data_IF_816677542013
#
_entry.id   IF_816677542013
#
_cell.length_a   1.000
_cell.length_b   1.000
_cell.length_c   1.000
_cell.angle_alpha   90.00
_cell.angle_beta   90.00
_cell.angle_gamma   90.00
#
_symmetry.space_group_name_H-M   'P 1'
#
loop_
_entity.id
_entity.type
_entity.pdbx_description
1 polymer ?
#
# COMPACT_ATOMS: atom_id res chain seq x y z
N UNK A 1 -0.41 17.29 -2.59
CA UNK A 1 -0.09 16.70 -3.51
C UNK A 1 1.08 17.27 -3.69
N UNK A 2 2.49 16.84 -4.00
CA UNK A 2 3.61 17.47 -4.15
C UNK A 2 3.95 17.23 -5.87
N UNK A 3 3.38 18.58 -7.06
CA UNK A 3 3.26 18.77 -7.96
C UNK A 3 4.37 18.58 -8.63
N UNK A 4 5.38 18.65 -7.50
CA UNK A 4 6.66 18.53 -8.32
C UNK A 4 7.26 16.83 -8.47
N UNK A 5 7.12 16.16 -7.74
CA UNK A 5 7.07 14.52 -8.01
C UNK A 5 6.02 14.06 -9.03
N UNK A 6 5.30 15.04 -9.20
CA UNK A 6 5.00 14.07 -10.66
C UNK A 6 4.75 14.55 -11.37
N UNK A 7 6.29 16.18 -11.69
CA UNK A 7 6.25 16.29 -12.97
C UNK A 7 7.77 15.69 -13.31
N UNK A 8 8.16 15.50 -12.07
CA UNK A 8 9.97 14.55 -12.26
C UNK A 8 9.65 12.69 -12.28
N UNK A 9 8.36 12.82 -11.79
CA UNK A 9 7.76 11.54 -12.46
C UNK A 9 8.05 11.25 -14.42
N UNK A 10 6.55 12.30 -14.58
CA UNK A 10 6.70 12.31 -16.34
C UNK A 10 8.04 12.35 -17.23
N UNK A 11 8.60 13.36 -16.51
CA UNK A 11 10.52 13.94 -17.11
C UNK A 11 10.79 12.41 -17.08
N UNK A 12 10.77 11.62 -16.32
CA UNK A 12 11.37 10.17 -16.05
C UNK A 12 11.05 9.51 -17.43
N UNK A 13 9.50 9.12 -17.34
CA UNK A 13 8.67 8.44 -18.08
C UNK A 13 8.98 9.07 -19.61
N UNK A 14 9.08 10.38 -19.96
CA UNK A 14 9.61 10.72 -21.25
C UNK A 14 11.35 10.22 -21.23
N UNK A 15 12.06 10.53 -21.07
CA UNK A 15 13.48 10.31 -20.93
C UNK A 15 14.23 9.33 -21.14
N UNK A 16 13.83 7.96 -20.39
CA UNK A 16 14.09 6.87 -19.82
C UNK A 16 13.50 5.95 -20.55
N UNK A 17 11.98 6.59 -20.88
CA UNK A 17 11.20 4.38 -20.82
C UNK A 17 10.39 5.99 -22.38
N UNK A 18 10.51 6.21 -22.63
CA UNK A 18 10.13 7.02 -24.32
C UNK A 18 8.25 6.97 -23.99
N UNK A 19 7.69 6.89 -22.83
CA UNK A 19 6.28 6.65 -23.04
C UNK A 19 6.09 7.92 -22.77
N UNK A 20 5.35 8.67 -23.84
CA UNK A 20 4.41 9.84 -24.14
C UNK A 20 3.58 9.85 -23.37
N UNK A 21 2.53 8.90 -24.11
CA UNK A 21 1.11 9.02 -23.30
C UNK A 21 1.06 9.44 -22.08
N UNK A 22 1.63 8.18 -21.26
CA UNK A 22 1.83 8.21 -20.14
C UNK A 22 2.09 9.04 -19.25
N UNK A 23 3.21 9.79 -19.23
CA UNK A 23 3.88 11.13 -19.09
C UNK A 23 3.27 12.52 -19.33
N UNK A 24 2.06 12.36 -20.59
CA UNK A 24 1.61 13.34 -20.84
C UNK A 24 0.17 13.53 -19.90
N UNK A 25 -0.38 12.51 -19.70
CA UNK A 25 -1.56 12.41 -18.72
C UNK A 25 -0.90 12.75 -17.43
N UNK A 26 -0.02 12.38 -16.72
CA UNK A 26 0.85 13.14 -15.31
C UNK A 26 0.85 14.22 -15.45
N UNK A 27 1.60 15.14 -16.56
CA UNK A 27 1.98 16.56 -16.39
C UNK A 27 0.31 17.31 -16.73
N UNK A 28 -0.50 17.08 -17.22
CA UNK A 28 -1.92 16.94 -17.64
C UNK A 28 -2.61 17.45 -16.12
N UNK A 29 -2.38 16.14 -14.84
CA UNK A 29 -2.66 15.92 -13.48
C UNK A 29 -2.21 16.60 -13.25
N UNK A 30 -0.66 17.06 -12.87
CA UNK A 30 0.01 18.22 -12.31
C UNK A 30 -0.60 19.35 -12.46
N UNK A 31 -1.07 20.22 -13.69
CA UNK A 31 -1.53 21.29 -14.06
C UNK A 31 -2.33 21.40 -13.42
N UNK A 32 -3.13 20.55 -13.22
CA UNK A 32 -4.83 20.76 -12.87
C UNK A 32 -4.77 20.58 -11.40
N UNK A 33 -3.66 19.91 -10.82
CA UNK A 33 -3.46 20.26 -9.07
C UNK A 33 -2.81 21.73 -8.84
N UNK A 34 -2.36 21.85 -10.00
CA UNK A 34 -1.42 23.51 -9.37
C UNK A 34 -2.98 24.80 -9.49
N UNK A 35 -3.86 24.22 -10.24
CA UNK A 35 -4.72 25.71 -10.93
C UNK A 35 -5.87 25.01 -9.44
N UNK A 36 -6.26 24.35 -8.61
CA UNK A 36 -6.80 23.79 -7.66
C UNK A 36 -6.40 24.07 -6.79
N UNK A 37 -5.16 24.16 -6.47
CA UNK A 37 -4.42 25.10 -4.90
C UNK A 37 -4.25 26.46 -5.07
N UNK A 38 -4.64 27.00 -6.57
CA UNK A 38 -4.72 28.58 -6.45
C UNK A 38 -5.96 28.89 -6.04
N UNK A 39 -7.15 28.19 -6.13
CA UNK A 39 -8.62 28.61 -5.92
C UNK A 39 -9.00 28.31 -4.67
N UNK A 40 -8.45 27.42 -3.88
CA UNK A 40 -8.70 26.75 -2.28
C UNK A 40 -8.76 27.89 -1.15
N UNK A 41 -7.40 29.01 -1.36
CA UNK A 41 -6.93 29.67 -0.10
C UNK A 41 -8.08 30.70 -0.22
N UNK A 42 -9.22 31.08 -0.40
CA UNK A 42 -10.37 31.73 -0.67
C UNK A 42 -11.46 31.26 0.32
N UNK A 43 -11.98 30.20 0.86
CA UNK A 43 -13.05 30.06 1.85
C UNK A 43 -12.45 29.53 3.22
N UNK A 44 -13.49 29.72 4.14
CA UNK A 44 -14.04 29.20 5.37
C UNK A 44 -13.13 29.00 6.42
N UNK A 45 -13.23 30.05 7.31
CA UNK A 45 -13.37 29.80 8.87
C UNK A 45 -14.78 29.53 9.82
N UNK A 46 -13.82 28.36 11.00
CA UNK A 46 -15.26 29.01 12.15
C UNK A 46 -16.50 27.95 11.94
N UNK A 47 -16.54 27.35 12.98
CA UNK A 47 -17.67 27.16 14.23
C UNK A 47 -17.85 26.00 15.19
N UNK A 48 -17.58 25.96 16.69
CA UNK A 48 -17.91 24.89 17.31
C UNK A 48 -19.02 24.34 18.08
N UNK A 49 -19.18 23.34 18.83
CA UNK A 49 -20.09 23.20 19.84
C UNK A 49 -20.47 21.60 20.11
N UNK A 50 -19.97 20.85 20.90
CA UNK A 50 -20.36 20.47 22.29
C UNK A 50 -22.16 20.12 22.72
N UNK A 51 -22.15 19.10 23.23
CA UNK A 51 -21.88 18.57 24.77
C UNK A 51 -23.34 17.71 25.43
N UNK A 52 -22.81 16.42 25.84
CA UNK A 52 -24.09 15.94 27.31
C UNK A 52 -24.85 14.46 26.92
N UNK A 53 -23.80 13.39 27.42
CA UNK A 53 -23.77 12.84 28.81
C UNK A 53 -25.51 11.27 29.50
N UNK A 54 -24.76 10.49 30.00
CA UNK A 54 -26.09 9.90 30.88
C UNK A 54 -26.33 8.68 30.48
N UNK A 55 -26.07 7.63 30.06
CA UNK A 55 -25.81 6.30 31.10
C UNK A 55 -26.96 5.81 31.67
N UNK A 56 -27.29 4.37 31.76
CA UNK A 56 -27.75 3.59 33.13
C UNK A 56 -28.38 2.12 32.18
N UNK A 57 -28.08 1.10 32.78
CA UNK A 57 -28.02 -0.20 33.59
C UNK A 57 -29.77 -0.78 32.81
N UNK A 58 -30.16 -1.84 32.66
CA UNK A 58 -29.25 -3.27 33.18
C UNK A 58 -29.95 -4.75 32.76
N UNK A 59 -29.76 -5.93 32.53
CA UNK A 59 -30.05 -7.32 32.66
C UNK A 59 -31.28 -7.45 32.00
N UNK A 60 -30.97 -8.93 31.18
CA UNK A 60 -30.36 -10.08 31.62
C UNK A 60 -31.13 -11.02 30.42
N UNK A 61 -30.05 -12.20 30.42
CA UNK A 61 -30.62 -13.38 29.94
C UNK A 61 -31.46 -13.96 28.53
N UNK A 62 -30.92 -14.60 27.83
CA UNK A 62 -31.25 -16.19 27.26
C UNK A 62 -32.61 -16.27 27.46
N UNK A 63 -33.06 -17.21 26.18
CA UNK A 63 -33.46 -18.45 26.25
C UNK A 63 -33.57 -19.20 25.34
N UNK A 64 -33.11 -20.56 25.03
CA UNK A 64 -33.04 -21.39 24.57
C UNK A 64 -34.10 -22.61 23.72
N UNK A 65 -33.90 -22.80 22.89
CA UNK A 65 -34.95 -23.89 22.55
C UNK A 65 -35.38 -24.95 22.62
N UNK A 66 -36.74 -25.54 23.00
CA UNK A 66 -36.85 -26.66 22.35
C UNK A 66 -37.68 -28.33 23.56
N UNK A 67 -38.75 -28.46 23.10
CA UNK A 67 -39.23 -29.55 23.09
C UNK A 67 -39.75 -30.48 24.24
N UNK A 68 -40.91 -30.65 24.35
CA UNK A 68 -41.84 -32.01 24.49
C UNK A 68 -42.40 -32.26 25.36
N UNK A 69 -44.20 -32.69 24.90
CA UNK A 69 -45.22 -33.58 25.65
C UNK A 69 -45.35 -33.78 26.90
N UNK A 70 -46.71 -33.67 26.83
CA UNK A 70 -47.93 -34.65 27.61
C UNK A 70 -49.33 -34.13 28.10
N UNK A 71 -50.37 -34.88 27.85
CA UNK A 71 -51.48 -34.42 27.94
C UNK A 71 -52.29 -34.40 29.24
N UNK A 72 -53.52 -33.97 29.58
CA UNK A 72 -54.54 -34.36 30.10
C UNK A 72 -55.75 -32.96 30.50
N UNK A 73 -56.25 -33.59 29.39
CA UNK A 73 -58.12 -33.31 30.37
C UNK A 73 -58.96 -32.24 30.92
N UNK A 74 -59.76 -31.30 30.69
CA UNK A 74 -60.46 -31.12 31.21
C UNK A 74 -60.98 -29.74 31.95
N UNK A 75 -61.11 -28.44 31.77
CA UNK A 75 -62.93 -27.79 31.88
C UNK A 75 -63.34 -26.57 30.93
N UNK A 76 -64.54 -27.08 30.56
CA UNK A 76 -64.79 -25.65 29.63
C UNK A 76 -64.96 -24.75 31.06
N UNK A 77 -64.50 -23.25 30.48
CA UNK A 77 -64.86 -21.79 30.90
C UNK A 77 -64.92 -20.99 30.37
N UNK A 78 -66.32 -20.38 29.57
CA UNK A 78 -66.52 -19.78 28.85
C UNK A 78 -66.51 -18.34 29.06
N UNK A 79 -65.22 -17.56 28.98
CA UNK A 79 -65.19 -16.41 29.30
C UNK A 79 -64.10 -15.27 28.29
N UNK A 80 -65.43 -14.53 27.88
CA UNK A 80 -64.81 -13.46 26.55
C UNK A 80 -63.23 -12.93 26.81
N UNK A 81 -62.49 -13.06 26.39
CA UNK A 81 -61.64 -12.12 26.18
C UNK A 81 -60.35 -12.18 25.21
N UNK A 82 -60.94 -12.63 24.22
CA UNK A 82 -60.17 -13.01 22.64
C UNK A 82 -60.95 -12.09 21.85
N UNK A 83 -61.77 -11.28 21.49
CA UNK A 83 -62.60 -10.42 20.67
C UNK A 83 -61.49 -9.75 20.20
N UNK A 84 -60.77 -8.78 21.22
CA UNK A 84 -60.32 -7.42 20.67
C UNK A 84 -59.13 -7.57 19.83
N UNK A 85 -58.29 -8.56 19.98
CA UNK A 85 -57.21 -9.06 19.10
C UNK A 85 -57.58 -9.58 17.79
N UNK A 86 -58.55 -10.08 18.05
CA UNK A 86 -59.18 -10.87 16.52
C UNK A 86 -59.63 -9.75 15.96
N UNK A 87 -60.47 -8.98 15.95
CA UNK A 87 -61.53 -7.60 15.58
C UNK A 87 -60.26 -6.74 15.24
N UNK A 88 -58.97 -6.68 15.58
CA UNK A 88 -58.27 -5.43 15.04
C UNK A 88 -57.53 -6.21 13.96
N UNK A 89 -57.42 -7.34 13.87
CA UNK A 89 -57.07 -8.20 12.62
C UNK A 89 -57.79 -8.44 11.69
N UNK A 90 -58.95 -8.79 11.82
CA UNK A 90 -60.17 -9.76 11.13
C UNK A 90 -61.18 -8.40 10.84
N UNK A 91 -61.24 -6.79 10.82
CA UNK A 91 -62.08 -6.31 9.80
C UNK A 91 -63.13 -5.94 10.35
N UNK A 92 -64.66 -6.35 10.96
CA UNK A 92 -65.55 -5.98 11.32
C UNK A 92 -66.02 -5.22 12.33
N UNK A 93 -65.59 -3.76 12.63
CA UNK A 93 -66.85 -2.86 12.97
C UNK A 93 -66.52 -1.56 13.13
N UNK A 94 -67.39 -0.34 12.18
CA UNK A 94 -67.34 0.57 13.03
C UNK A 94 -66.56 1.55 13.87
N UNK A 95 -64.82 1.57 13.21
CA UNK A 95 -64.28 2.70 13.01
C UNK A 95 -63.01 2.53 12.00
N UNK A 96 -63.60 2.64 10.46
CA UNK A 96 -62.47 2.61 9.38
C UNK A 96 -61.47 3.14 9.45
N UNK A 97 -61.00 4.24 9.92
CA UNK A 97 -60.20 5.90 10.30
C UNK A 97 -59.04 4.51 10.66
N UNK A 98 -59.43 3.66 12.64
CA UNK A 98 -58.19 3.30 13.18
C UNK A 98 -57.29 2.16 12.27
N UNK A 99 -58.19 1.12 11.68
CA UNK A 99 -57.35 -0.15 10.99
C UNK A 99 -56.87 0.55 9.43
N UNK A 100 -57.14 1.86 9.06
CA UNK A 100 -56.41 2.12 7.81
C UNK A 100 -55.28 3.05 8.32
N UNK A 101 -55.55 3.44 9.44
CA UNK A 101 -54.23 4.20 10.11
C UNK A 101 -52.98 3.31 10.26
N UNK A 102 -53.51 2.12 11.20
CA UNK A 102 -52.94 1.53 11.71
C UNK A 102 -52.02 0.54 10.42
N UNK A 103 -52.48 0.03 9.38
CA UNK A 103 -52.48 -0.55 8.52
C UNK A 103 -51.25 0.27 7.52
N UNK A 104 -51.64 1.50 7.62
CA UNK A 104 -50.73 2.66 6.63
C UNK A 104 -49.47 3.24 7.44
N UNK A 105 -49.54 2.71 8.89
CA UNK A 105 -48.55 3.34 9.46
C UNK A 105 -47.14 1.71 9.42
N UNK A 106 -47.92 0.87 9.52
CA UNK A 106 -47.17 -0.45 9.05
C UNK A 106 -46.48 -0.40 7.91
N UNK A 107 -47.25 -0.35 6.87
CA UNK A 107 -47.22 -0.30 5.78
C UNK A 107 -45.52 1.17 5.78
N UNK A 108 -45.82 2.40 6.32
CA UNK A 108 -44.63 2.81 5.95
C UNK A 108 -43.32 3.09 6.62
N UNK A 109 -43.69 1.80 7.90
CA UNK A 109 -42.65 1.26 9.17
C UNK A 109 -41.70 0.14 7.83
N UNK A 110 -42.27 -0.46 7.07
CA UNK A 110 -41.73 -1.45 5.84
C UNK A 110 -41.19 -0.91 5.01
N UNK A 111 -41.52 0.11 4.62
CA UNK A 111 -40.78 1.29 3.63
C UNK A 111 -39.78 1.66 3.79
N UNK A 112 -39.91 2.52 4.87
CA UNK A 112 -38.87 2.97 5.78
C UNK A 112 -37.50 1.79 6.07
N UNK A 113 -37.88 0.49 6.77
CA UNK A 113 -37.15 -0.36 6.91
C UNK A 113 -36.27 -0.71 5.62
N UNK A 114 -36.96 -0.71 4.05
CA UNK A 114 -36.37 -0.91 3.24
C UNK A 114 -35.54 0.19 2.47
N UNK A 115 -35.63 1.47 2.88
CA UNK A 115 -34.66 2.45 2.52
C UNK A 115 -33.55 2.42 3.42
N UNK A 116 -33.72 2.35 4.65
CA UNK A 116 -32.54 1.86 5.67
C UNK A 116 -31.49 1.07 5.04
N UNK A 117 -32.36 -0.51 4.57
CA UNK A 117 -31.73 -1.47 4.51
C UNK A 117 -30.80 -1.03 2.97
N UNK A 118 -31.41 -0.55 1.96
CA UNK A 118 -30.35 -0.17 0.90
C UNK A 118 -29.31 1.13 0.85
N UNK A 119 -29.69 1.94 1.96
CA UNK A 119 -28.72 3.31 2.43
C UNK A 119 -27.60 2.19 2.87
N UNK A 120 -28.22 1.25 4.21
CA UNK A 120 -26.88 0.16 4.90
C UNK A 120 -25.98 -0.48 3.67
N UNK A 121 -26.58 -1.01 2.96
CA UNK A 121 -26.13 -1.79 1.80
C UNK A 121 -25.13 -1.20 0.64
N UNK A 122 -25.10 0.28 0.78
CA UNK A 122 -24.51 1.18 -0.40
C UNK A 122 -23.19 1.29 0.57
N UNK A 123 -23.51 1.75 2.13
CA UNK A 123 -22.69 2.77 2.84
C UNK A 123 -21.31 0.92 2.73
N UNK A 124 -22.34 -0.23 3.02
CA UNK A 124 -21.48 -1.17 3.29
C UNK A 124 -20.41 -1.99 1.86
N UNK A 125 -20.89 -1.73 0.99
CA UNK A 125 -20.67 -1.90 -0.72
C UNK A 125 -19.10 -0.96 -0.88
N UNK A 126 -19.70 0.56 -0.18
CA UNK A 126 -18.39 1.72 -0.35
C UNK A 126 -17.27 1.24 0.77
N UNK A 127 -17.53 0.73 1.78
CA UNK A 127 -16.57 0.80 3.13
C UNK A 127 -15.92 -0.69 3.06
N UNK A 128 -16.40 -1.74 1.99
CA UNK A 128 -15.76 -2.85 1.64
C UNK A 128 -15.25 -2.73 0.31
N UNK A 129 -15.54 -1.64 -0.21
CA UNK A 129 -14.82 -1.60 -1.64
C UNK A 129 -13.31 -0.90 -1.39
N UNK A 130 -13.35 0.20 -0.10
CA UNK A 130 -12.33 0.99 0.26
C UNK A 130 -11.17 -0.14 1.05
N UNK A 131 -11.73 -0.78 1.74
CA UNK A 131 -11.23 -1.96 2.86
C UNK A 131 -10.33 -2.70 1.74
N UNK A 132 -11.20 -3.07 0.27
CA UNK A 132 -10.25 -4.11 -0.50
C UNK A 132 -9.27 -3.43 -1.17
N UNK A 133 -9.52 -2.22 -1.84
CA UNK A 133 -8.14 -1.49 -2.00
C UNK A 133 -6.91 -1.47 -0.66
N UNK A 134 -7.55 -0.68 0.14
CA UNK A 134 -6.42 -0.62 1.73
C UNK A 134 -5.51 -1.67 1.17
N UNK A 135 -6.24 -3.42 1.14
CA UNK A 135 -5.35 -4.83 1.63
C UNK A 135 -4.40 -5.14 0.70
N UNK A 136 -4.67 -4.29 -1.20
CA UNK A 136 -3.99 -4.55 -2.19
C UNK A 136 -3.11 -3.38 -2.40
N UNK A 137 -3.18 -2.17 -1.47
CA UNK A 137 -2.08 -1.06 -1.48
C UNK A 137 -0.99 -1.91 -0.43
N UNK A 138 -1.32 -2.50 0.67
CA UNK A 138 -0.64 -3.37 1.86
C UNK A 138 -0.04 -4.48 0.97
N UNK A 139 -0.27 -4.90 0.04
CA UNK A 139 0.03 -6.32 -0.65
C UNK A 139 1.22 -6.16 -1.24
N UNK A 140 1.01 -4.55 -2.20
CA UNK A 140 1.93 -3.75 -3.36
C UNK A 140 3.07 -3.61 -2.56
N UNK A 141 2.89 -2.78 -1.19
CA UNK A 141 4.45 -2.22 -0.27
C UNK A 141 5.05 -3.50 0.24
N UNK A 142 4.38 -4.89 0.79
CA UNK A 142 5.07 -5.96 1.15
C UNK A 142 5.77 -6.55 -0.53
N UNK A 143 5.12 -6.32 -1.48
CA UNK A 143 5.77 -7.10 -2.87
C UNK A 143 7.31 -5.73 -2.84
N UNK A 144 7.06 -5.11 -3.05
CA UNK A 144 8.41 -3.49 -2.94
C UNK A 144 9.20 -4.19 -1.99
N UNK A 145 8.69 -4.12 -0.75
CA UNK A 145 9.67 -4.72 0.20
C UNK A 145 10.67 -5.72 -0.03
N UNK A 146 9.70 -6.96 -0.70
CA UNK A 146 10.52 -8.38 -0.85
C UNK A 146 11.39 -7.84 -2.11
N UNK A 147 11.18 -7.26 -2.79
CA UNK A 147 12.12 -6.74 -3.81
C UNK A 147 13.60 -5.98 -3.46
N UNK A 148 13.74 -4.82 -2.11
CA UNK A 148 14.36 -4.73 -1.82
C UNK A 148 15.62 -5.55 -0.98
N UNK A 149 15.15 -6.32 -0.30
CA UNK A 149 15.58 -7.75 0.06
C UNK A 149 16.67 -8.80 -0.83
N UNK A 150 15.98 -8.66 -2.10
CA UNK A 150 16.51 -9.30 -3.31
C UNK A 150 17.70 -8.12 -3.62
N UNK A 151 17.42 -6.92 -4.04
CA UNK A 151 18.52 -6.05 -4.21
C UNK A 151 19.97 -6.24 -3.80
N UNK A 152 19.86 -6.03 -2.36
CA UNK A 152 21.45 -5.78 -1.64
C UNK A 152 22.32 -7.21 -2.00
N UNK A 153 21.40 -8.59 -1.94
CA UNK A 153 22.71 -9.34 -2.22
C UNK A 153 22.71 -9.60 -4.00
N UNK A 154 21.90 -9.50 -4.83
CA UNK A 154 22.43 -8.61 -6.38
C UNK A 154 23.51 -7.85 -6.65
N UNK A 155 23.49 -6.74 -5.64
CA UNK A 155 24.55 -6.10 -5.83
C UNK A 155 25.66 -6.87 -5.44
N UNK A 156 25.78 -7.05 -4.14
CA UNK A 156 26.96 -7.86 -3.42
C UNK A 156 27.49 -9.45 -4.83
N UNK A 157 27.08 -9.64 -5.50
CA UNK A 157 27.37 -10.63 -5.83
C UNK A 157 27.52 -9.90 -7.28
N UNK A 158 27.07 -8.68 -7.82
CA UNK A 158 27.91 -7.85 -9.17
C UNK A 158 29.21 -7.51 -8.28
N UNK A 159 29.19 -7.28 -7.01
CA UNK A 159 30.75 -6.91 -6.37
C UNK A 159 31.63 -7.71 -6.48
N UNK A 160 31.23 -8.99 -6.15
CA UNK A 160 31.79 -10.50 -6.33
C UNK A 160 32.68 -10.39 -7.61
N UNK A 161 31.68 -10.46 -8.59
CA UNK A 161 31.92 -11.30 -9.90
C UNK A 161 32.76 -9.53 -10.37
N UNK A 162 32.97 -8.19 -9.81
CA UNK A 162 34.21 -7.64 -9.90
C UNK A 162 35.04 -7.23 -9.62
N UNK A 163 35.27 -7.65 -8.03
CA UNK A 163 36.60 -7.79 -7.50
C UNK A 163 37.18 -9.13 -8.10
N UNK A 164 36.73 -10.15 -8.50
CA UNK A 164 37.82 -10.67 -9.14
C UNK A 164 37.76 -10.97 -10.82
N UNK A 165 38.62 -9.86 -11.04
CA UNK A 165 38.62 -9.71 -12.40
C UNK A 165 38.97 -10.67 -13.05
N UNK A 166 38.38 -11.78 -14.15
CA UNK A 166 38.75 -13.06 -14.51
C UNK A 166 37.60 -14.14 -13.84
N UNK A 167 36.76 -14.05 -12.66
CA UNK A 167 35.69 -15.19 -11.81
C UNK A 167 34.54 -15.26 -13.01
N UNK A 168 35.21 -15.95 -13.82
CA UNK A 168 33.56 -16.57 -14.44
C UNK A 168 33.46 -17.93 -13.70
N UNK A 169 32.74 -17.84 -12.85
CA UNK A 169 32.08 -18.85 -12.15
C UNK A 169 31.00 -20.04 -13.38
N UNK A 170 31.67 -21.53 -13.58
CA UNK A 170 31.80 -22.26 -14.05
C UNK A 170 30.52 -22.74 -13.49
N UNK A 171 29.53 -22.66 -12.54
CA UNK A 171 28.61 -22.88 -12.26
C UNK A 171 29.54 -24.25 -10.93
N UNK A 172 28.97 -24.79 -9.77
CA UNK A 172 29.37 -26.21 -9.17
C UNK A 172 28.91 -27.05 -9.36
N UNK A 173 30.04 -28.19 -10.11
CA UNK A 173 29.81 -29.67 -10.97
C UNK A 173 29.47 -30.69 -9.80
N UNK A 174 29.49 -30.09 -8.05
CA UNK A 174 29.48 -31.04 -7.18
C UNK A 174 27.88 -31.48 -6.95
N UNK A 175 27.13 -31.33 -7.79
CA UNK A 175 25.56 -31.09 -7.59
C UNK A 175 24.86 -30.71 -6.61
N UNK A 176 25.65 -29.26 -5.61
CA UNK A 176 24.91 -28.82 -5.11
C UNK A 176 24.51 -27.27 -5.36
N UNK A 177 23.74 -26.87 -4.83
CA UNK A 177 23.32 -25.65 -5.33
C UNK A 177 24.25 -24.57 -5.26
N UNK A 178 24.91 -24.24 -6.29
CA UNK A 178 25.74 -23.16 -6.35
C UNK A 178 24.94 -21.73 -5.92
N UNK A 179 25.85 -21.30 -4.84
CA UNK A 179 25.31 -20.13 -4.10
C UNK A 179 25.62 -18.79 -4.78
N UNK A 180 26.14 -19.14 -5.88
CA UNK A 180 26.77 -17.47 -6.67
C UNK A 180 26.14 -17.64 -8.20
N UNK A 181 25.13 -16.44 -8.76
CA UNK A 181 24.86 -16.43 -9.87
C UNK A 181 25.81 -16.30 -11.04
N UNK A 182 25.55 -17.02 -12.29
CA UNK A 182 26.84 -16.39 -13.33
C UNK A 182 26.14 -14.77 -12.98
N UNK A 183 27.31 -13.99 -13.78
CA UNK A 183 27.02 -12.78 -14.44
C UNK A 183 25.85 -11.96 -14.79
N UNK A 184 25.50 -12.53 -16.04
CA UNK A 184 24.61 -12.69 -16.97
C UNK A 184 22.83 -12.78 -15.93
N UNK A 185 23.75 -13.90 -15.29
CA UNK A 185 22.12 -14.19 -15.01
C UNK A 185 21.59 -13.01 -13.33
N UNK A 186 23.06 -12.54 -13.14
CA UNK A 186 22.61 -11.32 -12.40
C UNK A 186 22.11 -10.00 -12.77
N UNK A 187 22.64 -9.69 -13.58
CA UNK A 187 22.17 -8.44 -14.99
C UNK A 187 21.07 -9.05 -15.05
N UNK A 188 20.72 -10.13 -15.85
CA UNK A 188 19.40 -10.55 -16.13
C UNK A 188 18.31 -10.05 -14.74
N UNK A 189 18.81 -10.63 -13.72
CA UNK A 189 17.79 -10.34 -12.30
C UNK A 189 17.64 -8.71 -11.78
N UNK A 190 18.62 -7.99 -11.90
CA UNK A 190 18.54 -6.81 -11.49
C UNK A 190 17.58 -5.80 -12.28
N UNK A 191 17.90 -6.38 -13.93
CA UNK A 191 16.83 -5.82 -14.85
C UNK A 191 15.20 -6.27 -14.58
N UNK A 192 14.77 -7.51 -14.54
CA UNK A 192 13.43 -8.07 -14.01
C UNK A 192 12.84 -7.40 -12.71
N UNK A 193 13.91 -7.26 -11.71
CA UNK A 193 13.23 -6.59 -10.43
C UNK A 193 13.44 -5.55 -10.53
N UNK A 194 14.16 -4.54 -11.06
CA UNK A 194 13.91 -3.30 -11.32
C UNK A 194 12.56 -2.87 -12.38
N UNK A 195 12.41 -3.57 -13.02
CA UNK A 195 11.12 -3.54 -14.02
C UNK A 195 9.72 -3.87 -13.13
N UNK A 196 9.90 -4.73 -12.17
CA UNK A 196 9.20 -5.02 -10.77
C UNK A 196 8.69 -4.17 -9.93
N UNK A 197 9.98 -3.54 -9.51
CA UNK A 197 9.40 -2.21 -8.71
C UNK A 197 8.80 -1.17 -9.44
N UNK A 198 8.95 -0.84 -11.15
CA UNK A 198 8.71 0.25 -11.31
C UNK A 198 6.96 0.17 -11.47
N UNK A 199 6.85 -1.47 -12.27
CA UNK A 199 5.93 -1.77 -12.35
C UNK A 199 4.40 -1.96 -10.61
N UNK A 200 5.17 -2.39 -9.59
CA UNK A 200 4.89 -1.96 -8.26
C UNK A 200 4.02 -0.61 -7.70
N UNK A 201 5.11 -0.03 -8.06
CA UNK A 201 4.90 1.86 -7.97
C UNK A 201 3.92 2.60 -8.97
N UNK A 202 3.77 2.50 -10.22
CA UNK A 202 3.11 2.75 -10.95
C UNK A 202 1.55 1.83 -10.98
N UNK A 203 1.32 0.94 -10.70
CA UNK A 203 0.30 0.39 -9.98
C UNK A 203 -0.17 1.14 -8.78
N UNK A 204 0.61 1.29 -7.59
CA UNK A 204 0.46 2.18 -6.24
C UNK A 204 -0.47 3.80 -6.29
N UNK A 205 0.33 4.09 -7.68
CA UNK A 205 -0.25 5.65 -8.27
C UNK A 205 -1.78 5.49 -8.79
N UNK A 206 -1.89 4.47 -9.91
CA UNK A 206 -2.96 4.21 -10.25
C UNK A 206 -4.16 3.78 -9.45
N UNK A 207 -3.69 2.84 -8.57
CA UNK A 207 -4.81 2.31 -7.88
C UNK A 207 -5.21 3.45 -6.48
N UNK A 208 -4.92 4.23 -6.26
CA UNK A 208 -4.97 5.35 -5.27
C UNK A 208 -4.86 6.57 -5.33
N UNK A 209 -5.85 7.47 -4.87
CA UNK A 209 -6.09 9.10 -5.07
C UNK A 209 -5.15 9.26 -3.89
N UNK A 210 -4.91 8.57 -2.90
CA UNK A 210 -4.07 9.38 -1.94
C UNK A 210 -3.14 8.35 -1.05
N UNK A 211 -1.55 8.34 -2.17
CA UNK A 211 -0.72 8.06 -1.75
C UNK A 211 0.23 8.04 -0.15
N UNK A 212 -0.27 9.16 0.52
CA UNK A 212 -0.02 9.98 2.17
C UNK A 212 -0.13 9.09 2.73
N UNK A 213 -0.88 7.88 2.91
CA UNK A 213 -0.99 6.77 4.26
C UNK A 213 0.14 5.74 4.38
N UNK A 214 0.59 5.76 2.80
CA UNK A 214 1.69 4.89 1.99
C UNK A 214 3.26 5.69 2.19
N UNK A 215 2.97 6.91 1.62
CA UNK A 215 4.47 7.54 1.47
C UNK A 215 5.13 8.00 3.18
N UNK A 216 6.16 7.40 3.04
CA UNK A 216 7.57 8.09 4.05
C UNK A 216 8.20 8.87 3.63
N UNK A 217 8.19 10.07 3.70
CA UNK A 217 8.24 11.93 3.30
C UNK A 217 9.88 12.19 3.63
N UNK A 218 10.21 11.15 4.97
CA UNK A 218 11.84 11.36 5.97
C UNK A 218 12.25 10.27 5.87
N UNK A 219 12.47 9.47 4.56
CA UNK A 219 13.61 8.31 4.30
C UNK A 219 14.95 8.78 4.35
N UNK A 220 16.14 8.55 5.15
CA UNK A 220 17.22 9.01 4.72
C UNK A 220 18.35 7.90 3.90
N UNK A 221 18.11 8.16 3.32
CA UNK A 221 18.97 7.47 2.03
C UNK A 221 20.66 7.74 1.98
N UNK A 222 21.43 6.71 1.67
CA UNK A 222 23.14 7.16 2.05
C UNK A 222 23.66 7.60 0.37
N UNK A 223 24.15 8.34 0.36
CA UNK A 223 24.92 8.75 -1.45
C UNK A 223 26.50 9.13 -0.77
N UNK A 224 26.48 7.70 -1.79
CA UNK A 224 28.11 7.28 -1.35
C UNK A 224 29.21 8.35 -2.57
N UNK A 225 30.07 9.11 -2.43
CA UNK A 225 30.92 8.94 -3.27
C UNK A 225 31.96 8.36 -3.59
N UNK A 226 32.70 7.90 -4.35
CA UNK A 226 33.39 6.98 -4.61
C UNK A 226 34.65 7.71 -5.50
N UNK A 227 35.95 7.07 -5.30
CA UNK A 227 37.02 7.81 -5.83
C UNK A 227 38.32 6.58 -5.65
N UNK A 228 39.60 6.78 -5.97
CA UNK A 228 40.49 5.99 -5.65
C UNK A 228 41.27 6.20 -4.38
N UNK A 229 41.43 5.06 -3.68
CA UNK A 229 41.96 5.46 -2.24
C UNK A 229 43.38 4.86 -1.72
N UNK A 230 43.86 4.83 -0.90
CA UNK A 230 44.80 3.87 0.11
C UNK A 230 43.80 2.94 0.77
N UNK A 231 44.20 1.49 0.52
CA UNK A 231 43.34 0.62 0.84
C UNK A 231 44.34 -0.25 1.81
N UNK A 232 44.48 -1.07 2.82
CA UNK A 232 45.57 -1.75 3.49
C UNK A 232 44.79 -3.22 2.80
N UNK A 233 45.44 -3.78 2.17
CA UNK A 233 45.55 -5.15 1.99
C UNK A 233 45.56 -6.37 2.55
N UNK A 234 44.64 -7.31 2.31
CA UNK A 234 44.77 -8.49 3.09
C UNK A 234 45.89 -9.22 3.48
N UNK A 235 47.15 -8.90 2.77
CA UNK A 235 48.73 -9.22 3.12
C UNK A 235 49.52 -7.75 4.15
N UNK A 236 48.40 -6.53 4.57
CA UNK A 236 48.66 -5.60 5.32
C UNK A 236 49.86 -4.77 4.73
N UNK A 237 49.76 -4.52 3.32
CA UNK A 237 50.44 -3.53 2.73
C UNK A 237 49.05 -2.32 2.27
N UNK A 238 49.90 -1.41 2.24
CA UNK A 238 49.23 -0.40 1.10
C UNK A 238 49.02 -0.04 0.26
N UNK A 239 48.20 0.06 -0.51
CA UNK A 239 47.93 -0.15 -2.24
C UNK A 239 46.69 0.81 -2.78
N UNK A 240 47.15 1.06 -3.52
CA UNK A 240 45.67 1.99 -4.41
C UNK A 240 44.64 1.09 -4.82
N UNK A 241 43.08 1.25 -4.19
CA UNK A 241 42.12 0.84 -4.79
C UNK A 241 41.06 1.67 -4.96
N UNK A 242 40.71 0.65 -6.37
CA UNK A 242 39.49 1.57 -6.79
C UNK A 242 37.96 1.63 -6.81
N UNK A 243 37.31 2.41 -6.51
CA UNK A 243 35.96 2.58 -5.69
C UNK A 243 35.88 2.12 -4.01
N UNK A 244 36.93 3.47 -4.09
CA UNK A 244 37.24 3.38 -2.56
C UNK A 244 35.83 4.89 -2.10
N UNK A 245 35.10 4.34 -0.74
CA UNK A 245 34.37 5.32 -0.85
C UNK A 245 34.81 6.63 0.14
N UNK A 246 35.19 7.92 -0.38
CA UNK A 246 35.61 8.85 -0.03
C UNK A 246 34.66 9.79 0.88
N UNK A 247 33.31 9.60 0.55
CA UNK A 247 32.56 10.30 1.62
C UNK A 247 31.27 9.58 1.64
N UNK A 248 30.34 9.46 2.58
CA UNK A 248 28.74 9.62 2.26
C UNK A 248 28.53 10.77 3.11
N UNK A 249 27.32 11.05 2.33
CA UNK A 249 25.78 11.88 2.70
C UNK A 249 24.52 11.18 2.81
N UNK A 250 23.83 12.05 3.96
CA UNK A 250 22.35 11.44 4.19
C UNK A 250 21.43 12.51 3.14
N UNK A 251 20.64 11.96 2.05
CA UNK A 251 20.23 13.08 1.55
C UNK A 251 18.70 12.42 2.45
N UNK A 252 17.80 13.33 2.42
CA UNK A 252 16.38 12.95 2.67
C UNK A 252 15.50 13.18 1.63
N UNK A 253 15.21 11.53 1.34
CA UNK A 253 14.24 11.25 -0.04
C UNK A 253 13.01 10.79 0.74
N UNK A 254 11.81 10.63 -0.03
CA UNK A 254 10.57 10.02 0.12
C UNK A 254 11.01 8.47 -0.29
N UNK A 255 10.06 7.57 0.09
CA UNK A 255 10.29 6.10 0.38
C UNK A 255 9.67 5.79 -1.39
N UNK A 256 9.08 6.48 -1.93
CA UNK A 256 9.28 6.12 -3.92
C UNK A 256 9.92 6.25 -4.70
N UNK A 257 10.52 7.83 -4.30
CA UNK A 257 11.93 8.30 -4.65
C UNK A 257 13.18 7.23 -4.59
N UNK A 258 13.05 6.75 -3.77
CA UNK A 258 13.92 5.87 -2.60
C UNK A 258 14.04 4.28 -3.88
N UNK A 259 12.66 4.18 -3.89
CA UNK A 259 12.68 2.83 -5.09
C UNK A 259 12.99 2.82 -6.39
N UNK A 260 12.25 4.40 -6.96
CA UNK A 260 12.74 4.27 -8.29
C UNK A 260 14.35 4.79 -8.65
N UNK A 261 15.07 5.53 -7.86
CA UNK A 261 16.54 5.33 -7.70
C UNK A 261 17.13 4.55 -7.71
N UNK A 262 16.70 2.93 -6.84
CA UNK A 262 17.46 1.94 -6.59
C UNK A 262 17.09 1.36 -8.02
N UNK A 263 16.09 1.07 -8.28
CA UNK A 263 15.28 0.37 -9.55
C UNK A 263 16.53 1.36 -11.05
N UNK A 264 16.31 2.55 -10.56
CA UNK A 264 17.06 3.17 -12.40
C UNK A 264 18.81 2.72 -12.16
N UNK A 265 19.18 2.57 -10.88
CA UNK A 265 20.57 2.29 -10.48
C UNK A 265 20.63 0.75 -10.87
N UNK A 266 19.60 0.03 -10.56
CA UNK A 266 20.04 -1.59 -10.86
C UNK A 266 19.63 -1.98 -12.66
N UNK A 267 18.94 -1.03 -12.84
CA UNK A 267 18.08 -1.30 -14.55
C UNK A 267 19.35 -1.14 -15.61
N UNK A 268 20.26 0.09 -14.86
CA UNK A 268 21.28 1.23 -15.54
C UNK A 268 22.80 -0.29 -15.78
N UNK A 269 23.15 -1.14 -14.73
CA UNK A 269 23.97 -1.99 -14.52
C UNK A 269 23.32 -3.12 -14.78
N UNK A 270 22.17 -3.31 -15.07
CA UNK A 270 22.04 -4.37 -15.58
C UNK A 270 22.39 -4.66 -17.33
N UNK A 271 22.21 -3.26 -17.80
CA UNK A 271 21.64 -2.85 -19.45
C UNK A 271 23.42 -2.73 -19.83
N UNK A 272 23.96 -2.21 -18.73
CA UNK A 272 26.20 -1.79 -19.12
C UNK A 272 26.10 -3.18 -19.69
N UNK A 273 26.75 -1.94 -21.21
CA UNK A 273 27.38 -3.03 -22.12
C UNK A 273 29.46 -2.74 -21.94
N UNK A 274 29.80 -3.61 -21.81
CA UNK A 274 31.14 -3.64 -21.94
C UNK A 274 31.58 -3.66 -20.31
N UNK A 275 32.93 -3.35 -20.45
CA UNK A 275 33.67 -2.68 -18.57
C UNK A 275 33.16 -1.80 -17.82
N UNK A 276 32.33 -2.21 -16.85
CA UNK A 276 31.69 -1.71 -16.11
C UNK A 276 32.51 -0.25 -15.10
N UNK A 277 33.30 -0.47 -14.90
CA UNK A 277 34.85 0.56 -14.59
C UNK A 277 34.75 1.69 -15.01
N UNK A 278 34.40 1.55 -16.85
CA UNK A 278 34.65 2.77 -17.50
C UNK A 278 33.31 3.48 -17.17
N UNK A 279 32.18 3.38 -16.01
CA UNK A 279 31.33 4.52 -15.62
C UNK A 279 31.69 4.85 -14.35
N UNK A 280 32.10 6.21 -14.56
CA UNK A 280 32.60 6.76 -13.22
C UNK A 280 31.60 7.22 -12.17
N UNK A 281 30.26 7.03 -12.31
CA UNK A 281 29.58 6.32 -11.01
C UNK A 281 29.36 4.53 -10.79
N UNK A 282 29.64 3.82 -11.14
CA UNK A 282 29.18 2.42 -11.09
C UNK A 282 29.96 1.84 -9.45
N UNK A 283 30.80 2.20 -8.91
CA UNK A 283 31.21 1.92 -7.39
C UNK A 283 30.01 2.67 -6.61
N UNK A 284 29.53 3.54 -6.56
CA UNK A 284 28.63 4.84 -6.10
C UNK A 284 27.26 4.03 -6.17
N UNK A 285 27.09 3.54 -7.38
CA UNK A 285 25.47 3.07 -7.56
C UNK A 285 26.02 1.65 -6.81
N UNK A 286 26.73 0.99 -7.39
CA UNK A 286 26.30 -0.25 -7.09
C UNK A 286 26.43 -0.07 -4.67
N UNK A 287 27.01 0.82 -4.35
CA UNK A 287 27.29 1.20 -3.02
C UNK A 287 25.75 1.23 -2.26
N UNK A 288 24.98 2.27 -3.02
CA UNK A 288 23.75 2.65 -3.57
C UNK A 288 23.11 1.66 -2.86
N UNK A 289 23.13 0.69 -4.05
CA UNK A 289 21.87 -0.74 -4.23
C UNK A 289 22.35 -1.38 -3.30
N UNK A 290 23.66 -1.89 -2.32
CA UNK A 290 24.15 -2.51 -1.59
C UNK A 290 23.06 -2.06 0.20
N UNK A 291 23.76 -0.92 0.17
CA UNK A 291 23.26 -0.65 1.56
C UNK A 291 22.02 0.27 1.39
N UNK A 292 21.57 1.10 0.77
CA UNK A 292 19.66 1.55 0.96
C UNK A 292 18.84 0.98 1.14
N UNK A 293 18.71 -0.70 0.14
CA UNK A 293 17.69 -1.54 -0.02
C UNK A 293 17.36 -2.24 1.47
N UNK A 294 18.04 -2.25 2.38
CA UNK A 294 17.99 -2.89 3.33
C UNK A 294 17.76 -2.25 4.85
N UNK A 295 18.67 -0.80 4.64
CA UNK A 295 18.39 -0.13 5.46
C UNK A 295 17.45 1.07 5.70
N UNK A 296 17.40 1.65 4.71
CA UNK A 296 16.53 3.11 4.81
C UNK A 296 15.68 2.69 3.88
N UNK A 297 15.58 1.80 2.62
CA UNK A 297 14.33 1.60 1.91
C UNK A 297 13.32 0.80 3.00
N UNK A 298 13.55 -0.45 3.58
CA UNK A 298 12.92 -1.60 3.99
C UNK A 298 12.33 -1.26 5.53
N UNK A 299 13.42 -0.13 6.42
CA UNK A 299 12.88 0.85 7.79
C UNK A 299 11.73 1.36 7.35
N UNK A 300 12.12 1.97 6.28
CA UNK A 300 10.74 3.46 5.50
C UNK A 300 9.79 2.67 4.83
N UNK A 301 9.58 1.23 4.35
CA UNK A 301 8.57 0.21 4.45
C UNK A 301 7.85 -0.09 5.83
N UNK A 302 8.36 -0.67 6.57
CA UNK A 302 7.78 -0.76 7.51
C UNK A 302 7.31 0.33 8.10
N UNK A 303 8.24 1.46 8.48
CA UNK A 303 6.85 2.99 9.12
C UNK A 303 5.77 2.74 8.06
N UNK A 304 5.79 3.02 6.85
CA UNK A 304 4.85 2.87 6.20
C UNK A 304 3.91 2.13 6.39
N UNK A 305 3.91 0.56 6.75
CA UNK A 305 3.04 -0.24 6.64
C UNK A 305 2.33 -0.11 8.35
N UNK A 306 3.38 0.40 9.22
CA UNK A 306 2.76 0.52 10.74
C UNK A 306 1.65 1.43 10.33
N UNK A 307 2.19 2.73 10.43
CA UNK A 307 1.33 3.89 9.66
C UNK A 307 0.11 3.62 9.30
N UNK A 308 -0.14 2.48 8.52
CA UNK A 308 -1.14 2.53 7.44
C UNK A 308 -2.48 1.75 8.17
N UNK A 309 -1.80 0.82 9.39
CA UNK A 309 -2.17 0.01 10.12
C UNK A 309 -3.19 0.93 11.74
N UNK A 310 -2.55 1.79 11.65
CA UNK A 310 -2.55 3.02 12.82
C UNK A 310 -4.41 3.88 12.26
N UNK A 311 -4.38 3.78 10.99
CA UNK A 311 -4.94 4.84 10.30
C UNK A 311 -6.43 4.28 10.37
#
# INVERSE_FOLDING_TARGET
QNVGVIRSYAQLLLDIYHDEDTAEMLLIRADNIEEDSTQSSSASSTIEGQENTIVENNMNVNDNRKTSNVQKKKRKKKKQQDDVITEITTGSSSNSSLGLIIGGLLFAAHILAIIIYIISMVVYITQAKHFAQQVNNLKSVCDLATYCCQMSPLGLMLLVHDYEFNFQYPGSADGKAATIRRLSGVRSKLKETSADIIKVISQLYDMTSLTGPWEENSMEAYIFETGDGICTRIDGVEGQCEGFITRHQEATNNLISGFIEMAQKAHYMGNAEGDLHQFSTFHSDLAYIIFNPISPILESCKRAMVKYWEV
#
